data_IF_379018483681
#
_entry.id   IF_379018483681
#
_cell.length_a   1.000
_cell.length_b   1.000
_cell.length_c   1.000
_cell.angle_alpha   90.00
_cell.angle_beta   90.00
_cell.angle_gamma   90.00
#
_symmetry.space_group_name_H-M   'P 1'
#
loop_
_entity.id
_entity.type
_entity.pdbx_description
1 polymer ?
#
# COMPACT_ATOMS: atom_id res chain seq x y z
N UNK A 1 -9.81 11.35 -17.06
CA UNK A 1 -8.55 10.85 -17.00
C UNK A 1 -8.39 9.59 -15.86
N UNK A 2 -8.23 8.53 -16.81
CA UNK A 2 -7.85 7.41 -15.55
C UNK A 2 -7.23 6.62 -15.33
N UNK A 3 -6.09 6.66 -13.99
CA UNK A 3 -5.10 6.31 -13.86
C UNK A 3 -5.75 4.80 -13.40
N UNK A 4 -4.14 3.89 -13.86
CA UNK A 4 -3.83 2.43 -13.92
C UNK A 4 -3.48 2.32 -12.96
N UNK A 5 -4.48 0.72 -11.62
CA UNK A 5 -2.83 1.40 -9.93
C UNK A 5 -2.95 -0.56 -10.62
N UNK A 6 -1.24 -0.60 -10.40
CA UNK A 6 -0.43 -1.37 -10.85
C UNK A 6 -0.09 -2.00 -9.41
N UNK A 7 0.09 -3.38 -8.54
CA UNK A 7 0.53 -3.55 -7.34
C UNK A 7 1.75 -4.23 -7.80
N UNK A 8 3.13 -3.93 -7.18
CA UNK A 8 4.25 -4.36 -7.45
C UNK A 8 4.48 -5.69 -6.47
N UNK A 9 5.44 -6.31 -7.11
CA UNK A 9 5.57 -8.02 -6.48
C UNK A 9 6.11 -7.96 -4.97
N UNK A 10 6.96 -6.36 -4.85
CA UNK A 10 7.11 -5.93 -3.35
C UNK A 10 6.14 -5.87 -2.78
N UNK A 11 5.36 -5.47 -3.14
CA UNK A 11 3.91 -4.89 -2.29
C UNK A 11 2.99 -6.31 -2.14
N UNK A 12 2.71 -7.19 -2.86
CA UNK A 12 2.50 -8.36 -2.56
C UNK A 12 3.38 -9.43 -1.59
N UNK A 13 4.26 -9.39 -2.29
CA UNK A 13 5.37 -10.26 -0.98
C UNK A 13 4.93 -9.38 0.52
N UNK A 14 4.86 -8.34 0.49
CA UNK A 14 5.00 -8.14 2.13
C UNK A 14 3.33 -7.82 2.41
N UNK A 15 2.57 -8.02 1.42
CA UNK A 15 0.92 -8.27 2.28
C UNK A 15 0.92 -9.55 2.44
N UNK A 16 1.40 -10.63 1.80
CA UNK A 16 0.95 -11.63 1.88
C UNK A 16 2.06 -12.33 3.30
N UNK A 17 2.79 -12.07 3.49
CA UNK A 17 4.09 -11.94 4.57
C UNK A 17 2.90 -11.63 6.01
N UNK A 18 2.63 -10.40 5.64
CA UNK A 18 1.46 -9.66 6.86
C UNK A 18 0.00 -10.59 7.37
N UNK A 19 -0.47 -11.17 6.15
CA UNK A 19 -1.62 -11.55 6.23
C UNK A 19 -1.41 -13.26 6.57
N UNK A 20 -0.75 -13.72 6.46
CA UNK A 20 0.06 -15.32 5.99
C UNK A 20 0.09 -15.18 8.34
N UNK A 21 0.53 -14.19 9.10
CA UNK A 21 0.86 -13.77 10.48
C UNK A 21 -0.57 -13.99 10.95
N UNK A 22 -1.30 -12.99 10.28
CA UNK A 22 -2.86 -12.99 11.13
C UNK A 22 -3.76 -13.75 11.28
N UNK A 23 -3.29 -14.91 10.18
CA UNK A 23 -4.19 -15.50 9.76
C UNK A 23 -4.27 -17.23 10.64
N UNK A 24 -2.96 -17.56 10.63
CA UNK A 24 -2.66 -17.95 11.90
C UNK A 24 -3.59 -18.17 12.89
N UNK A 25 -3.99 -16.98 13.55
CA UNK A 25 -4.55 -16.72 14.57
C UNK A 25 -6.52 -16.58 14.47
N UNK A 26 -6.25 -15.84 13.16
CA UNK A 26 -7.45 -15.21 12.80
C UNK A 26 -7.80 -15.12 11.18
N UNK A 27 -8.20 -16.21 10.83
CA UNK A 27 -7.98 -16.20 9.06
C UNK A 27 -8.98 -15.26 9.06
N UNK A 28 -10.48 -15.01 9.22
CA UNK A 28 -11.20 -14.56 8.82
C UNK A 28 -10.72 -12.89 8.94
N UNK A 29 -10.57 -12.84 9.71
CA UNK A 29 -9.45 -11.29 10.26
C UNK A 29 -8.43 -10.98 9.13
N UNK A 30 -7.86 -12.00 8.86
CA UNK A 30 -6.44 -11.74 8.02
C UNK A 30 -7.75 -11.35 6.12
N UNK A 31 -8.60 -12.28 6.00
CA UNK A 31 -9.45 -12.03 4.73
C UNK A 31 -9.64 -10.85 4.64
N UNK A 32 -10.40 -10.30 5.78
CA UNK A 32 -11.39 -8.94 5.70
C UNK A 32 -9.96 -7.85 5.61
N UNK A 33 -8.91 -7.85 5.92
CA UNK A 33 -8.00 -6.84 6.13
C UNK A 33 -6.79 -6.76 4.59
N UNK A 34 -7.11 -7.88 3.88
CA UNK A 34 -6.45 -8.35 2.85
C UNK A 34 -7.70 -7.66 1.90
N UNK A 35 -8.80 -7.42 1.95
CA UNK A 35 -9.74 -6.99 1.08
C UNK A 35 -9.99 -5.78 1.14
N UNK A 36 -9.50 -5.00 2.42
CA UNK A 36 -9.73 -3.88 2.49
C UNK A 36 -8.96 -3.15 2.06
N UNK A 37 -7.14 -3.64 1.91
CA UNK A 37 -6.12 -2.68 1.43
C UNK A 37 -6.10 -3.08 -0.06
N UNK A 38 -6.38 -4.06 -0.54
CA UNK A 38 -6.69 -3.75 -2.12
C UNK A 38 -7.29 -2.98 -2.50
N UNK A 39 -9.00 -2.64 -1.99
CA UNK A 39 -10.11 -1.96 -2.47
C UNK A 39 -9.34 -0.87 -1.87
N UNK A 40 -8.45 -0.32 -1.12
CA UNK A 40 -7.87 1.12 -0.81
C UNK A 40 -7.13 1.24 -1.87
N UNK A 41 -6.10 0.16 -1.96
CA UNK A 41 -5.21 0.50 -3.23
C UNK A 41 -5.86 0.93 -4.69
N UNK A 42 -7.09 -0.17 -4.58
CA UNK A 42 -7.71 0.44 -6.20
C UNK A 42 -8.46 1.48 -6.43
N UNK A 43 -8.20 2.00 -4.95
CA UNK A 43 -9.31 3.77 -5.06
C UNK A 43 -8.63 4.86 -5.51
N UNK A 44 -7.30 4.59 -5.58
CA UNK A 44 -6.12 5.29 -5.88
C UNK A 44 -6.18 5.65 -7.63
N UNK A 45 -7.39 5.27 -8.40
CA UNK A 45 -7.42 5.55 -9.15
C UNK A 45 -8.04 7.39 -9.58
N UNK A 46 -8.73 7.33 -8.25
CA UNK A 46 -9.47 8.54 -7.67
C UNK A 46 -8.67 9.52 -7.12
N UNK A 47 -7.60 10.62 -7.69
CA UNK A 47 -7.25 11.73 -7.35
C UNK A 47 -6.03 10.80 -6.20
N UNK A 48 -5.25 10.39 -6.98
CA UNK A 48 -3.83 9.64 -6.38
C UNK A 48 -3.29 10.38 -5.47
N UNK A 49 -3.40 11.77 -5.81
CA UNK A 49 -2.43 12.71 -5.00
C UNK A 49 -3.11 13.32 -3.96
N UNK A 50 -4.24 12.77 -3.29
CA UNK A 50 -4.47 13.22 -2.08
C UNK A 50 -3.59 12.92 -1.11
N UNK A 51 -3.16 11.76 -0.74
CA UNK A 51 -1.88 11.44 0.52
C UNK A 51 -0.97 12.23 0.51
N UNK A 52 -0.35 12.26 1.55
CA UNK A 52 0.65 12.95 1.49
C UNK A 52 1.79 12.61 1.33
N UNK A 53 3.18 12.98 0.98
CA UNK A 53 4.00 12.62 0.11
C UNK A 53 4.87 12.20 1.44
N UNK A 54 5.89 11.29 1.01
CA UNK A 54 7.07 10.69 2.21
C UNK A 54 7.80 11.59 2.23
N UNK A 55 8.55 11.85 3.18
CA UNK A 55 9.72 13.01 3.36
C UNK A 55 10.95 12.12 3.16
N UNK A 56 11.89 12.73 2.18
CA UNK A 56 13.22 12.14 1.67
C UNK A 56 12.81 11.00 0.73
N UNK A 57 11.80 10.98 0.29
CA UNK A 57 11.45 9.65 -1.02
C UNK A 57 10.68 10.25 -1.70
N UNK A 58 11.28 11.18 -2.96
CA UNK A 58 11.02 11.58 -4.35
C UNK A 58 10.20 10.93 -4.85
N UNK A 59 8.98 11.38 -4.91
CA UNK A 59 7.63 10.96 -6.04
C UNK A 59 6.73 10.15 -5.26
N UNK A 60 7.21 9.58 -3.86
CA UNK A 60 6.66 8.61 -3.35
C UNK A 60 5.32 9.27 -2.32
N UNK A 61 3.80 8.73 -2.12
CA UNK A 61 3.01 9.00 -1.70
C UNK A 61 2.75 7.67 -0.01
N UNK A 62 2.24 8.05 0.87
CA UNK A 62 1.61 7.16 1.27
C UNK A 62 0.78 7.23 2.33
N UNK A 63 -0.14 6.36 2.48
CA UNK A 63 -1.50 6.27 3.54
C UNK A 63 -1.86 5.22 4.16
N UNK A 64 -2.53 5.08 5.57
CA UNK A 64 -3.09 4.66 6.93
C UNK A 64 -3.77 3.68 6.96
N UNK A 65 -3.58 2.10 7.19
CA UNK A 65 -4.82 1.30 7.07
C UNK A 65 -4.28 1.43 8.91
N UNK A 66 -5.78 0.91 9.54
CA UNK A 66 -5.84 0.27 10.61
C UNK A 66 -4.80 1.05 11.65
N UNK A 67 -4.41 2.15 11.65
CA UNK A 67 -3.82 2.92 12.60
C UNK A 67 -2.21 3.40 12.24
N UNK A 68 -1.69 1.89 11.67
CA UNK A 68 -0.22 1.43 11.62
C UNK A 68 0.27 1.05 10.36
N UNK A 69 -0.60 0.35 9.37
CA UNK A 69 -0.37 -0.12 8.43
C UNK A 69 0.14 0.77 7.40
N UNK A 70 0.83 0.81 6.86
CA UNK A 70 1.37 2.21 5.66
C UNK A 70 1.70 1.26 4.78
N UNK A 71 1.09 2.11 3.73
CA UNK A 71 0.67 1.87 2.27
C UNK A 71 1.24 3.05 1.32
N UNK A 72 2.65 2.13 0.69
CA UNK A 72 3.82 3.75 -0.10
C UNK A 72 3.46 3.47 -1.68
N UNK A 73 3.42 4.21 -2.23
CA UNK A 73 2.87 4.26 -3.89
C UNK A 73 3.21 5.76 -4.34
N UNK A 74 3.62 5.20 -5.77
CA UNK A 74 4.03 6.46 -6.51
C UNK A 74 3.07 6.49 -7.92
N UNK A 75 3.17 7.50 -8.10
CA UNK A 75 2.16 8.34 -9.28
C UNK A 75 2.87 8.86 -10.49
N UNK A 76 2.68 7.97 -11.22
CA UNK A 76 3.79 8.43 -12.51
C UNK A 76 2.40 9.01 -13.88
N UNK A 77 2.63 10.20 -14.10
CA UNK A 77 1.94 11.14 -14.83
C UNK A 77 2.22 10.22 -16.46
N UNK A 78 3.15 10.80 -16.59
CA UNK A 78 3.60 10.16 -18.24
C UNK A 78 2.62 9.03 -18.45
N UNK A 79 2.62 7.68 -17.77
CA UNK A 79 2.33 6.39 -18.09
C UNK A 79 0.38 6.59 -17.56
N UNK A 80 0.05 7.67 -16.58
CA UNK A 80 -0.63 8.10 -15.63
C UNK A 80 -1.18 6.07 -15.06
N UNK A 81 -0.13 5.80 -14.51
CA UNK A 81 -0.32 4.84 -13.52
C UNK A 81 0.16 5.02 -11.70
N UNK A 82 -0.53 4.12 -11.32
CA UNK A 82 -0.10 4.37 -9.77
C UNK A 82 0.65 3.19 -9.37
N UNK A 83 1.85 3.14 -9.16
CA UNK A 83 2.22 1.82 -8.42
C UNK A 83 2.26 1.20 -7.53
N UNK A 84 1.58 0.65 -6.60
CA UNK A 84 1.55 0.46 -5.32
C UNK A 84 2.55 -0.76 -5.26
N UNK A 85 3.55 0.14 -4.28
CA UNK A 85 5.38 -1.00 -4.01
C UNK A 85 5.39 -1.57 -2.90
N UNK A 86 4.65 -0.74 -1.17
CA UNK A 86 5.14 -1.90 -0.11
C UNK A 86 3.66 -1.27 0.61
N UNK A 87 3.73 -2.61 1.33
CA UNK A 87 2.46 -2.44 2.43
C UNK A 87 3.96 -3.04 4.13
N UNK A 88 3.88 -1.90 4.89
CA UNK A 88 4.64 -1.75 5.83
C UNK A 88 3.61 -1.92 6.67
N UNK A 89 4.17 -2.53 8.18
CA UNK A 89 3.76 -2.36 9.40
C UNK A 89 4.83 -1.35 10.13
N UNK A 90 4.09 -0.45 10.45
CA UNK A 90 4.63 0.93 10.68
C UNK A 90 5.29 0.84 12.38
N UNK A 91 4.76 -0.06 12.97
CA UNK A 91 5.60 -0.19 14.32
C UNK A 91 6.89 -0.93 14.39
N UNK A 92 7.27 -0.70 13.02
CA UNK A 92 8.70 -1.50 12.56
C UNK A 92 9.65 0.03 13.07
N UNK A 93 10.55 0.37 13.52
CA UNK A 93 11.80 1.65 13.59
C UNK A 93 12.12 2.11 12.44
N UNK A 94 12.07 1.78 10.88
CA UNK A 94 12.55 2.46 10.19
C UNK A 94 11.33 1.63 8.65
N UNK A 95 11.39 2.98 7.67
CA UNK A 95 10.57 2.51 7.17
C UNK A 95 11.26 1.31 6.24
N UNK A 96 10.05 1.28 4.69
CA UNK A 96 11.09 -0.10 3.79
C UNK A 96 12.03 0.92 2.94
N UNK A 97 12.84 -0.15 2.15
CA UNK A 97 13.58 0.30 1.08
C UNK A 97 12.49 0.06 -0.06
N UNK A 98 12.51 1.75 -0.34
CA UNK A 98 11.60 1.68 -1.78
C UNK A 98 12.66 1.50 -3.12
#
# INVERSE_FOLDING_TARGET
MDFKVIFKDSFSEDLERILRKIAVDNPIAAWNLGALIIQSGESLIFFPERHPKVRQRPGVRRFIIKKYFKVFYRVQHGSQTVEVLRYWDGRRESDPIL
#
